data_IF_963432084092
#
_entry.id   IF_963432084092
#
_cell.length_a   1.000
_cell.length_b   1.000
_cell.length_c   1.000
_cell.angle_alpha   90.00
_cell.angle_beta   90.00
_cell.angle_gamma   90.00
#
_symmetry.space_group_name_H-M   'P 1'
#
loop_
_entity.id
_entity.type
_entity.pdbx_description
1 polymer ?
#
# COMPACT_ATOMS: atom_id res chain seq x y z
N UNK A 1 23.60 -42.81 24.98
CA UNK A 1 24.00 -41.83 23.54
C UNK A 1 22.64 -41.81 23.14
N UNK A 2 21.42 -40.43 23.67
CA UNK A 2 20.48 -40.22 22.87
C UNK A 2 21.02 -39.69 22.34
N UNK A 3 20.49 -39.01 21.16
CA UNK A 3 21.34 -38.64 19.63
C UNK A 3 19.79 -37.12 19.71
N UNK A 4 20.85 -36.04 20.39
CA UNK A 4 20.62 -35.01 19.84
C UNK A 4 19.53 -34.62 18.73
N UNK A 5 18.40 -34.31 18.60
CA UNK A 5 17.58 -33.66 18.08
C UNK A 5 18.44 -32.40 17.00
N UNK A 6 18.60 -32.76 15.44
CA UNK A 6 19.36 -31.72 15.18
C UNK A 6 18.65 -30.17 14.71
N UNK A 7 17.57 -30.46 15.43
CA UNK A 7 16.22 -29.18 15.48
C UNK A 7 16.72 -28.25 16.95
N UNK A 8 17.50 -28.86 17.72
CA UNK A 8 17.56 -28.25 18.53
C UNK A 8 18.95 -27.28 18.82
N UNK A 9 19.37 -27.47 18.02
CA UNK A 9 20.91 -26.33 17.91
C UNK A 9 20.77 -24.96 17.10
N UNK A 10 19.16 -24.81 16.51
CA UNK A 10 19.00 -23.86 15.15
C UNK A 10 18.63 -22.76 15.72
N UNK A 11 19.20 -22.08 16.01
CA UNK A 11 18.26 -20.52 16.30
C UNK A 11 16.85 -20.84 15.80
N UNK A 12 15.76 -19.31 16.16
CA UNK A 12 14.77 -19.15 15.74
C UNK A 12 15.08 -19.10 13.82
N UNK A 13 15.68 -18.27 13.25
CA UNK A 13 15.82 -18.19 11.90
C UNK A 13 16.35 -19.94 11.62
N UNK A 14 17.06 -20.56 11.62
CA UNK A 14 17.24 -21.65 11.17
C UNK A 14 16.39 -22.43 11.46
N UNK A 15 15.53 -22.53 12.53
CA UNK A 15 14.60 -23.56 12.51
C UNK A 15 13.55 -23.06 11.49
N UNK A 16 13.28 -21.51 10.77
CA UNK A 16 12.11 -20.84 9.93
C UNK A 16 13.12 -21.46 8.66
N UNK A 17 14.28 -21.80 8.11
CA UNK A 17 14.82 -22.03 7.32
C UNK A 17 14.75 -23.62 7.06
N UNK A 18 14.64 -24.62 7.66
CA UNK A 18 14.26 -25.41 7.78
C UNK A 18 12.76 -25.86 7.50
N UNK A 19 12.19 -25.24 8.05
CA UNK A 19 10.36 -25.62 8.61
C UNK A 19 9.66 -24.99 7.25
N UNK A 20 9.96 -23.59 6.60
CA UNK A 20 9.25 -23.08 5.45
C UNK A 20 9.58 -24.32 3.73
N UNK A 21 8.60 -24.85 3.28
CA UNK A 21 8.59 -25.39 2.20
C UNK A 21 8.56 -24.31 0.69
N UNK A 22 9.25 -25.27 0.03
CA UNK A 22 9.80 -24.37 -1.10
C UNK A 22 8.63 -23.53 -1.60
N UNK A 23 7.68 -23.82 -2.21
CA UNK A 23 6.31 -23.42 -2.45
C UNK A 23 5.71 -21.87 -1.98
N UNK A 24 6.61 -21.89 -0.09
CA UNK A 24 6.22 -20.32 0.54
C UNK A 24 7.39 -19.46 0.57
N UNK A 25 8.50 -19.97 -0.33
CA UNK A 25 9.99 -19.27 -0.03
C UNK A 25 10.49 -18.15 -1.41
N UNK A 26 8.92 -18.38 -1.88
CA UNK A 26 9.30 -17.18 -3.04
C UNK A 26 8.67 -15.74 -2.31
N UNK A 27 9.14 -14.45 -3.24
CA UNK A 27 9.07 -13.52 -3.02
C UNK A 27 7.26 -13.16 -3.43
N UNK A 28 6.69 -13.61 -4.34
CA UNK A 28 5.67 -13.49 -4.60
C UNK A 28 4.82 -15.03 -4.46
N UNK A 29 3.81 -14.84 -3.68
CA UNK A 29 2.88 -16.18 -3.65
C UNK A 29 1.43 -16.10 -4.21
N UNK A 30 1.52 -17.22 -5.42
CA UNK A 30 0.33 -17.31 -6.02
C UNK A 30 -0.35 -18.37 -5.68
N UNK A 31 -1.76 -18.33 -5.19
CA UNK A 31 -2.45 -19.16 -5.39
C UNK A 31 -3.37 -19.33 -6.10
N UNK A 32 -4.43 -20.41 -6.23
CA UNK A 32 -5.11 -20.73 -7.54
C UNK A 32 -6.92 -19.87 -6.61
N UNK A 33 -7.59 -19.54 -7.47
CA UNK A 33 -8.74 -18.96 -7.07
C UNK A 33 -9.43 -19.42 -6.38
N UNK A 34 -9.65 -20.92 -6.39
CA UNK A 34 -10.90 -21.86 -5.75
C UNK A 34 -9.59 -22.47 -4.43
N UNK A 35 -8.32 -21.78 -4.08
CA UNK A 35 -7.72 -22.04 -2.33
C UNK A 35 -8.67 -21.64 -1.98
N UNK A 36 -8.81 -22.83 -0.73
CA UNK A 36 -9.30 -23.17 0.22
C UNK A 36 -9.11 -21.40 1.27
N UNK A 37 -8.01 -21.40 1.17
CA UNK A 37 -7.64 -19.95 2.58
C UNK A 37 -7.02 -18.67 1.70
N UNK A 38 -6.43 -19.05 0.75
CA UNK A 38 -6.31 -17.62 -0.54
C UNK A 38 -6.67 -17.56 -1.41
N UNK A 39 -7.76 -18.38 -1.54
CA UNK A 39 -8.26 -18.55 -2.68
C UNK A 39 -9.54 -17.38 -2.76
N UNK A 40 -9.94 -16.42 -3.70
CA UNK A 40 -10.99 -15.71 -3.64
C UNK A 40 -12.43 -16.20 -4.09
N UNK A 41 -12.23 -17.25 -4.38
CA UNK A 41 -13.75 -17.78 -5.80
C UNK A 41 -13.27 -17.43 -7.18
N UNK A 42 -13.27 -18.20 -8.10
CA UNK A 42 -13.45 -17.56 -9.20
C UNK A 42 -14.80 -16.13 -9.56
N UNK A 43 -14.28 -15.32 -10.21
CA UNK A 43 -15.20 -14.44 -11.19
C UNK A 43 -16.33 -15.15 -11.61
N UNK A 44 -17.03 -14.43 -11.42
CA UNK A 44 -18.41 -15.15 -12.16
C UNK A 44 -18.92 -14.40 -13.37
N UNK A 45 -18.56 -13.97 -13.87
CA UNK A 45 -18.37 -13.22 -15.11
C UNK A 45 -17.85 -14.47 -16.19
N UNK A 46 -18.85 -14.87 -16.93
CA UNK A 46 -18.19 -15.79 -18.30
C UNK A 46 -16.57 -15.59 -18.83
N UNK A 47 -15.50 -16.32 -18.77
CA UNK A 47 -14.32 -15.82 -19.60
C UNK A 47 -13.66 -14.66 -18.67
N UNK A 48 -14.31 -14.46 -17.58
CA UNK A 48 -12.95 -13.53 -16.70
C UNK A 48 -12.21 -14.50 -15.34
N UNK A 49 -10.89 -14.50 -16.11
CA UNK A 49 -10.19 -15.35 -15.46
C UNK A 49 -9.58 -14.58 -14.03
N UNK A 50 -10.05 -13.85 -13.14
CA UNK A 50 -10.06 -12.98 -12.15
C UNK A 50 -10.04 -13.77 -10.90
N UNK A 51 -9.55 -13.34 -9.92
CA UNK A 51 -10.27 -14.08 -8.40
C UNK A 51 -11.37 -13.08 -8.18
N UNK A 52 -12.52 -13.67 -7.73
CA UNK A 52 -13.33 -12.63 -7.07
C UNK A 52 -12.91 -11.98 -5.26
N UNK A 53 -13.49 -10.89 -4.99
CA UNK A 53 -13.46 -10.49 -3.39
C UNK A 53 -14.66 -10.48 -3.06
N UNK A 54 -15.73 -10.66 -3.73
CA UNK A 54 -17.18 -10.09 -2.89
C UNK A 54 -18.19 -10.41 -4.05
N UNK A 55 -18.96 -10.55 -3.24
CA UNK A 55 -20.38 -11.17 -4.18
C UNK A 55 -19.81 -11.98 -5.81
N UNK A 56 -19.03 -12.65 -5.30
CA UNK A 56 -18.40 -13.41 -6.59
C UNK A 56 -17.84 -13.02 -7.67
N UNK A 57 -17.26 -11.76 -7.29
CA UNK A 57 -17.16 -11.07 -8.16
C UNK A 57 -15.10 -10.08 -8.23
N UNK A 58 -14.80 -10.60 -9.51
CA UNK A 58 -13.64 -9.58 -9.20
C UNK A 58 -13.69 -7.53 -8.89
N UNK A 59 -12.21 -7.17 -8.62
CA UNK A 59 -12.73 -5.96 -8.17
C UNK A 59 -12.89 -5.06 -9.09
N UNK A 60 -12.59 -5.37 -10.38
CA UNK A 60 -12.81 -4.65 -11.48
C UNK A 60 -14.66 -4.76 -12.05
N UNK A 61 -15.22 -5.74 -11.62
CA UNK A 61 -16.69 -6.12 -12.08
C UNK A 61 -17.16 -5.50 -11.14
N UNK A 62 -16.94 -5.80 -9.74
CA UNK A 62 -17.73 -5.29 -8.69
C UNK A 62 -17.67 -4.35 -8.91
N UNK A 63 -16.51 -3.24 -9.18
CA UNK A 63 -16.65 -1.79 -9.43
C UNK A 63 -17.63 -1.45 -10.65
N UNK A 64 -17.92 -1.92 -11.58
CA UNK A 64 -18.73 -2.27 -12.72
C UNK A 64 -19.78 -2.49 -12.51
N UNK A 65 -20.41 -3.29 -11.55
CA UNK A 65 -21.80 -3.82 -11.00
C UNK A 65 -22.21 -2.32 -9.87
N UNK A 66 -21.34 -2.22 -9.28
CA UNK A 66 -21.58 -0.95 -8.42
C UNK A 66 -21.74 0.66 -8.91
N UNK A 67 -21.13 1.22 -10.13
CA UNK A 67 -21.33 1.90 -10.87
C UNK A 67 -23.17 2.25 -11.79
N UNK A 68 -23.35 0.61 -12.27
CA UNK A 68 -24.43 0.51 -12.48
C UNK A 68 -25.84 0.65 -11.92
N UNK A 69 -25.26 0.93 -10.50
CA UNK A 69 -26.60 0.94 -9.17
C UNK A 69 -26.86 -0.13 -8.89
N UNK A 70 -25.88 -1.10 -8.84
CA UNK A 70 -26.33 -2.63 -7.98
C UNK A 70 -27.45 -3.85 -8.62
N UNK A 71 -27.58 -3.79 -10.17
CA UNK A 71 -28.32 -5.12 -10.80
C UNK A 71 -28.47 -5.97 -10.39
N UNK A 72 -29.52 -6.62 -10.43
CA UNK A 72 -29.39 -8.16 -10.41
C UNK A 72 -28.34 -8.73 -10.70
N UNK A 73 -27.43 -9.35 -10.31
CA UNK A 73 -26.14 -10.11 -9.99
C UNK A 73 -26.22 -11.19 -11.28
N UNK A 74 -26.94 -11.89 -11.45
CA UNK A 74 -26.93 -12.66 -12.57
C UNK A 74 -26.78 -12.18 -13.94
N UNK A 75 -28.04 -11.56 -13.78
CA UNK A 75 -28.01 -10.37 -14.98
C UNK A 75 -26.93 -9.69 -15.67
N UNK A 76 -26.27 -9.07 -14.86
CA UNK A 76 -25.16 -8.20 -14.84
C UNK A 76 -24.10 -9.36 -15.56
N UNK A 77 -24.07 -10.41 -14.20
CA UNK A 77 -22.48 -11.49 -14.88
C UNK A 77 -22.61 -11.96 -16.19
N UNK A 78 -24.06 -11.98 -17.05
CA UNK A 78 -24.25 -12.29 -18.60
C UNK A 78 -23.85 -11.10 -19.06
N UNK A 79 -23.85 -9.99 -18.89
CA UNK A 79 -24.61 -8.59 -20.14
C UNK A 79 -22.67 -8.17 -19.88
N UNK A 80 -22.30 -8.05 -18.64
CA UNK A 80 -20.76 -7.15 -18.19
C UNK A 80 -19.47 -7.92 -19.25
N UNK A 81 -19.09 -6.95 -19.58
CA UNK A 81 -17.47 -6.67 -20.92
C UNK A 81 -16.86 -8.01 -20.07
N UNK A 82 -16.18 -8.94 -19.85
CA UNK A 82 -15.12 -9.87 -19.10
C UNK A 82 -14.11 -9.47 -19.09
N UNK A 83 -13.77 -8.65 -19.88
CA UNK A 83 -12.27 -7.73 -19.99
C UNK A 83 -11.71 -7.22 -19.07
N UNK A 84 -10.22 -7.05 -18.99
CA UNK A 84 -9.87 -6.00 -18.03
C UNK A 84 -10.11 -4.32 -18.80
N UNK A 85 -10.34 -3.61 -17.60
CA UNK A 85 -10.34 -2.27 -17.78
C UNK A 85 -9.56 -1.64 -18.95
N UNK A 86 -8.63 -1.76 -18.85
CA UNK A 86 -7.40 -1.76 -19.43
C UNK A 86 -7.11 -2.45 -21.29
N UNK A 87 -7.88 -3.51 -21.10
CA UNK A 87 -8.28 -4.42 -22.40
C UNK A 87 -9.78 -4.01 -23.06
N UNK A 88 -10.40 -3.27 -22.30
CA UNK A 88 -11.52 -2.53 -23.20
C UNK A 88 -11.21 -1.29 -24.26
N UNK A 89 -11.94 -1.42 -25.73
CA UNK A 89 -11.32 -0.23 -26.29
C UNK A 89 -11.93 1.54 -25.52
N UNK A 90 -10.44 2.06 -26.18
CA UNK A 90 -10.54 3.35 -25.65
C UNK A 90 -11.90 3.71 -26.66
N UNK A 91 -12.88 5.01 -25.58
CA UNK A 91 -13.03 5.83 -26.69
C UNK A 91 -13.39 6.48 -28.06
N UNK A 92 -13.37 5.98 -28.94
CA UNK A 92 -13.08 6.96 -30.11
C UNK A 92 -14.08 8.06 -30.71
N UNK A 93 -13.42 9.11 -31.45
CA UNK A 93 -13.65 10.78 -31.62
C UNK A 93 -15.02 10.25 -32.14
N UNK A 94 -16.09 10.97 -32.08
CA UNK A 94 -17.74 10.67 -32.52
C UNK A 94 -17.82 11.31 -33.32
N UNK A 95 -16.86 12.48 -34.25
CA UNK A 95 -16.97 12.26 -35.61
C UNK A 95 -16.57 11.45 -36.73
N UNK A 96 -17.57 11.44 -37.28
CA UNK A 96 -17.50 9.87 -38.43
C UNK A 96 -15.51 9.89 -39.42
N UNK A 97 -15.71 8.67 -39.66
CA UNK A 97 -14.39 8.91 -40.50
C UNK A 97 -13.18 9.37 -39.22
N UNK A 98 -13.08 9.43 -38.42
CA UNK A 98 -12.07 9.65 -37.43
C UNK A 98 -11.85 9.26 -36.55
N UNK A 99 -10.52 8.24 -36.85
CA UNK A 99 -10.01 7.30 -35.85
C UNK A 99 -9.06 7.17 -34.59
N UNK A 100 -8.88 8.71 -34.25
CA UNK A 100 -8.39 8.98 -32.91
C UNK A 100 -9.28 8.82 -31.88
N UNK A 101 -8.70 8.47 -30.25
CA UNK A 101 -9.23 8.68 -29.13
C UNK A 101 -9.81 9.68 -28.92
N UNK A 102 -11.11 9.58 -27.75
CA UNK A 102 -11.53 10.59 -27.14
C UNK A 102 -10.90 11.27 -26.19
N UNK A 103 -11.02 12.51 -25.98
CA UNK A 103 -9.92 13.38 -25.10
C UNK A 103 -10.98 14.17 -24.78
N UNK A 104 -11.86 15.33 -24.98
CA UNK A 104 -12.91 15.53 -24.01
C UNK A 104 -14.27 15.49 -24.77
N UNK A 105 -15.26 15.48 -23.92
CA UNK A 105 -16.66 15.58 -24.06
C UNK A 105 -16.67 14.87 -25.90
N UNK A 106 -16.09 13.50 -25.79
CA UNK A 106 -16.31 12.44 -26.87
C UNK A 106 -15.99 12.63 -28.02
N UNK A 107 -15.03 13.99 -27.92
CA UNK A 107 -14.01 14.38 -29.53
C UNK A 107 -12.71 13.86 -29.11
N UNK A 108 -11.94 14.20 -30.16
CA UNK A 108 -10.44 14.22 -29.98
C UNK A 108 -9.76 14.76 -29.52
N UNK A 109 -8.43 15.37 -29.41
CA UNK A 109 -7.89 16.89 -29.20
C UNK A 109 -7.80 17.92 -30.17
N UNK A 110 -7.72 17.24 -31.55
CA UNK A 110 -7.91 18.15 -32.98
C UNK A 110 -9.39 18.40 -32.92
N UNK A 111 -10.58 17.66 -32.51
CA UNK A 111 -11.98 18.05 -32.93
C UNK A 111 -12.74 19.12 -32.25
N UNK A 112 -12.01 18.54 -30.49
CA UNK A 112 -12.48 19.27 -29.41
C UNK A 112 -11.89 20.84 -29.30
N UNK A 113 -10.66 21.09 -30.02
CA UNK A 113 -10.08 22.55 -30.51
C UNK A 113 -10.82 22.69 -31.27
N UNK A 114 -11.18 22.12 -32.32
CA UNK A 114 -11.67 23.17 -33.28
C UNK A 114 -13.49 23.43 -32.77
N UNK A 115 -14.15 22.77 -32.35
CA UNK A 115 -15.43 22.52 -31.98
C UNK A 115 -15.07 24.26 -30.93
N UNK A 116 -14.61 23.98 -30.48
CA UNK A 116 -13.90 25.45 -29.00
C UNK A 116 -13.90 26.71 -29.97
N UNK A 117 -13.14 26.48 -31.11
CA UNK A 117 -12.44 27.91 -31.67
C UNK A 117 -14.32 27.87 -32.55
N UNK A 118 -15.06 27.47 -32.54
CA UNK A 118 -16.39 27.80 -33.38
C UNK A 118 -17.23 27.86 -32.50
N UNK A 119 -16.89 28.40 -31.18
CA UNK A 119 -17.82 28.98 -30.19
C UNK A 119 -19.07 28.17 -29.80
N UNK A 120 -18.04 26.78 -29.04
CA UNK A 120 -18.96 25.68 -28.92
C UNK A 120 -20.40 25.90 -28.98
N UNK A 121 -20.80 25.49 -30.59
CA UNK A 121 -22.32 25.23 -30.96
C UNK A 121 -22.33 24.03 -30.70
N UNK A 122 -23.92 23.49 -30.62
CA UNK A 122 -24.42 22.35 -30.08
C UNK A 122 -24.27 20.88 -30.99
N UNK A 123 -23.49 20.59 -30.18
CA UNK A 123 -22.49 19.04 -30.26
C UNK A 123 -23.36 18.36 -31.42
N UNK A 124 -24.53 17.77 -30.99
CA UNK A 124 -24.92 16.92 -32.46
C UNK A 124 -25.03 17.84 -33.80
N UNK A 125 -25.31 19.31 -34.01
CA UNK A 125 -25.25 19.43 -35.04
C UNK A 125 -23.75 20.04 -35.43
N UNK A 126 -22.97 20.25 -34.99
CA UNK A 126 -21.87 20.19 -35.17
C UNK A 126 -20.88 19.01 -35.57
N UNK A 127 -21.41 18.32 -34.93
CA UNK A 127 -20.82 16.24 -35.57
C UNK A 127 -21.20 16.16 -37.47
N UNK A 128 -21.98 16.79 -37.34
CA UNK A 128 -22.96 16.20 -39.13
C UNK A 128 -21.70 17.41 -40.00
N UNK A 129 -21.10 18.04 -39.65
CA UNK A 129 -20.40 18.67 -40.73
C UNK A 129 -18.84 18.99 -40.35
N UNK A 130 -17.90 18.37 -39.69
CA UNK A 130 -16.82 19.01 -38.98
C UNK A 130 -15.63 18.94 -39.98
N UNK A 131 -14.93 19.84 -39.89
CA UNK A 131 -13.47 20.02 -40.84
C UNK A 131 -12.57 19.12 -40.52
N UNK A 132 -12.12 18.60 -41.40
CA UNK A 132 -11.37 17.01 -41.75
C UNK A 132 -10.07 17.25 -40.68
N UNK A 133 -9.76 16.17 -39.61
CA UNK A 133 -8.13 16.99 -39.16
C UNK A 133 -7.13 15.63 -39.98
N UNK A 134 -6.29 15.88 -40.24
CA UNK A 134 -4.67 15.36 -40.38
C UNK A 134 -4.65 13.85 -39.96
N UNK A 135 -5.04 12.66 -40.76
CA UNK A 135 -5.25 11.23 -40.58
C UNK A 135 -3.71 11.02 -40.65
N UNK A 136 -3.57 10.02 -40.25
CA UNK A 136 -2.01 9.33 -40.32
C UNK A 136 -1.99 7.85 -41.07
N UNK A 137 -0.55 7.67 -41.05
CA UNK A 137 -0.62 6.99 -42.80
C UNK A 137 -1.77 6.04 -42.48
N UNK A 138 -1.95 5.57 -44.09
CA UNK A 138 -2.60 4.45 -43.99
C UNK A 138 -2.38 2.60 -43.16
N UNK A 139 -3.54 2.50 -42.71
CA UNK A 139 -3.53 1.51 -41.68
C UNK A 139 -2.65 1.64 -40.01
N UNK A 140 -2.10 2.70 -39.76
CA UNK A 140 -2.17 3.04 -38.75
C UNK A 140 -2.59 2.69 -37.96
N UNK A 141 -1.93 1.61 -36.80
CA UNK A 141 -2.92 1.66 -35.16
C UNK A 141 -2.27 2.02 -33.98
N UNK A 142 -2.62 1.68 -33.06
CA UNK A 142 -1.83 1.86 -31.76
C UNK A 142 -1.09 0.60 -31.67
N UNK A 143 -0.10 0.70 -31.12
CA UNK A 143 0.51 -0.24 -30.94
C UNK A 143 0.20 -1.31 -29.65
N UNK A 144 -0.32 -1.29 -29.28
CA UNK A 144 -1.53 -2.62 -28.05
C UNK A 144 -2.52 -2.77 -28.96
N UNK A 145 -2.34 -4.20 -29.24
CA UNK A 145 -2.76 -5.29 -30.21
C UNK A 145 -3.95 -4.91 -29.98
N UNK A 146 -4.92 -4.64 -29.36
CA UNK A 146 -6.19 -4.80 -28.70
C UNK A 146 -6.58 -3.48 -28.94
N UNK A 147 -6.07 -2.04 -29.57
CA UNK A 147 -6.61 -0.93 -29.44
C UNK A 147 -6.54 -0.38 -31.17
N UNK A 148 -7.83 -0.31 -31.58
CA UNK A 148 -8.10 0.18 -33.07
C UNK A 148 -7.65 1.58 -33.30
N UNK A 149 -7.43 2.29 -32.06
CA UNK A 149 -7.06 4.05 -32.54
C UNK A 149 -6.05 4.53 -33.30
N UNK A 150 -6.45 5.05 -33.85
CA UNK A 150 -5.40 5.76 -34.95
C UNK A 150 -4.22 6.54 -33.44
N UNK A 151 -2.59 6.57 -34.16
CA UNK A 151 -1.03 6.92 -33.02
C UNK A 151 -1.66 8.05 -33.42
N UNK A 152 -0.99 9.10 -32.13
CA UNK A 152 -0.98 10.05 -32.28
C UNK A 152 -0.03 11.14 -32.00
N UNK A 153 0.35 12.28 -32.99
CA UNK A 153 1.73 12.68 -33.15
C UNK A 153 2.48 11.64 -33.73
N UNK A 154 3.80 12.13 -33.03
CA UNK A 154 5.12 10.91 -33.51
C UNK A 154 5.34 9.48 -32.71
N UNK A 155 3.85 9.30 -31.51
CA UNK A 155 4.09 8.16 -30.88
C UNK A 155 3.17 7.50 -31.49
N UNK A 156 3.78 5.98 -31.25
CA UNK A 156 2.89 4.88 -32.11
C UNK A 156 1.84 4.30 -31.00
N UNK A 157 1.31 5.27 -29.89
CA UNK A 157 0.38 4.96 -29.12
C UNK A 157 -0.57 5.72 -29.72
N UNK A 158 -1.98 5.90 -28.94
CA UNK A 158 -3.05 6.15 -29.42
C UNK A 158 -2.92 7.29 -27.89
N UNK A 159 -3.96 8.41 -27.68
CA UNK A 159 -3.78 9.28 -26.86
C UNK A 159 -3.98 9.09 -25.74
N UNK A 160 -5.06 7.90 -25.22
CA UNK A 160 -4.98 7.44 -23.92
C UNK A 160 -3.48 6.54 -23.62
N UNK A 161 -3.31 5.88 -24.78
CA UNK A 161 -1.67 5.21 -24.31
C UNK A 161 -1.09 5.75 -24.16
N UNK A 162 -0.81 6.94 -24.83
CA UNK A 162 0.43 7.81 -25.04
C UNK A 162 0.40 8.47 -23.31
N UNK A 163 -0.77 9.43 -22.88
CA UNK A 163 -0.99 9.51 -21.54
C UNK A 163 -0.36 8.37 -20.58
N UNK A 164 -1.19 7.01 -20.31
CA UNK A 164 -0.64 5.90 -19.39
C UNK A 164 0.79 5.82 -19.28
N UNK A 165 1.53 6.00 -20.51
CA UNK A 165 3.13 5.67 -20.52
C UNK A 165 3.66 6.99 -19.79
N UNK A 166 3.36 8.01 -20.27
CA UNK A 166 3.56 9.43 -19.64
C UNK A 166 3.57 9.39 -18.14
N UNK A 167 2.44 8.55 -17.70
CA UNK A 167 2.11 8.72 -16.57
C UNK A 167 3.00 7.54 -15.84
N UNK A 168 3.33 6.43 -16.08
CA UNK A 168 4.94 5.36 -16.40
C UNK A 168 5.62 5.76 -16.07
N UNK A 169 6.56 7.16 -16.32
CA UNK A 169 7.63 7.46 -16.64
C UNK A 169 8.22 7.64 -17.57
N UNK A 170 7.35 6.83 -18.89
CA UNK A 170 8.07 7.26 -20.54
C UNK A 170 9.12 6.15 -20.33
N UNK A 171 9.22 4.95 -20.06
CA UNK A 171 10.00 3.48 -20.11
C UNK A 171 9.87 3.30 -21.81
N UNK A 172 10.78 2.55 -22.15
CA UNK A 172 10.93 2.04 -23.60
C UNK A 172 9.19 1.78 -23.58
N UNK A 173 9.04 1.48 -25.12
CA UNK A 173 8.09 1.56 -25.85
C UNK A 173 7.54 -0.03 -25.86
N UNK A 174 8.60 -1.22 -26.03
CA UNK A 174 8.29 -2.20 -26.12
C UNK A 174 8.03 -3.17 -24.65
N UNK A 175 8.67 -2.39 -23.88
CA UNK A 175 8.49 -2.89 -22.54
C UNK A 175 7.70 -2.35 -21.82
N UNK A 176 7.28 -1.35 -22.38
CA UNK A 176 5.62 -0.69 -21.84
C UNK A 176 4.25 -1.35 -22.35
N UNK A 177 4.18 -1.65 -23.54
CA UNK A 177 3.76 -2.46 -24.73
C UNK A 177 3.27 -4.08 -23.97
N UNK A 178 4.36 -4.79 -23.65
CA UNK A 178 4.63 -5.72 -23.13
C UNK A 178 4.09 -5.97 -21.88
N UNK A 179 4.03 -4.88 -21.09
CA UNK A 179 3.92 -4.94 -19.51
C UNK A 179 2.56 -4.75 -19.47
N UNK A 180 2.09 -3.79 -20.69
CA UNK A 180 0.55 -3.19 -20.81
C UNK A 180 -0.15 -4.47 -20.84
N UNK A 181 0.07 -4.87 -22.14
CA UNK A 181 -0.85 -6.01 -22.42
C UNK A 181 -0.99 -7.55 -21.89
N UNK A 182 0.11 -7.73 -20.62
CA UNK A 182 0.37 -8.67 -19.82
C UNK A 182 -1.06 -9.05 -18.93
N UNK A 183 -1.67 -10.09 -18.56
CA UNK A 183 -2.81 -10.64 -17.98
C UNK A 183 -2.17 -10.58 -16.34
N UNK A 184 -0.94 -10.51 -16.33
CA UNK A 184 -0.24 -10.94 -14.64
C UNK A 184 -1.39 -10.68 -13.94
N UNK A 185 -1.69 -11.36 -12.52
CA UNK A 185 -1.99 -11.78 -11.42
C UNK A 185 -1.68 -9.96 -11.16
N UNK A 186 -3.25 -9.58 -10.78
CA UNK A 186 -2.59 -8.32 -10.41
C UNK A 186 -2.14 -8.04 -8.72
N UNK A 187 -1.40 -7.22 -8.22
CA UNK A 187 -0.37 -7.56 -7.08
C UNK A 187 -1.42 -7.62 -6.18
N UNK A 188 -2.54 -7.36 -6.06
CA UNK A 188 -3.62 -7.01 -5.30
C UNK A 188 -4.48 -8.41 -5.13
N UNK A 189 -4.15 -9.81 -6.09
CA UNK A 189 -4.31 -10.88 -5.53
C UNK A 189 -3.45 -12.40 -5.57
N UNK A 190 -2.46 -11.77 -5.95
CA UNK A 190 -1.12 -12.57 -4.97
C UNK A 190 -0.62 -11.65 -3.36
N UNK A 191 0.39 -13.09 -3.12
CA UNK A 191 0.88 -11.91 -1.83
C UNK A 191 2.25 -11.67 -2.17
N UNK A 192 2.77 -10.75 -2.06
CA UNK A 192 4.06 -9.96 -2.25
C UNK A 192 4.54 -9.51 -0.96
N UNK A 193 5.87 -10.41 -0.75
CA UNK A 193 6.70 -10.27 0.12
C UNK A 193 8.28 -10.14 0.17
N UNK A 194 8.41 -9.85 -0.54
CA UNK A 194 9.51 -9.41 -1.35
C UNK A 194 9.84 -7.98 -0.51
N UNK A 195 8.89 -7.38 -0.24
CA UNK A 195 9.34 -5.72 0.28
C UNK A 195 9.51 -5.51 1.71
N UNK A 196 9.65 -7.02 2.33
CA UNK A 196 9.99 -7.21 3.58
C UNK A 196 11.67 -7.28 3.70
N UNK A 197 12.17 -6.94 4.91
CA UNK A 197 13.36 -7.17 5.42
C UNK A 197 13.29 -9.10 5.42
N UNK A 198 14.49 -10.07 5.36
CA UNK A 198 14.80 -11.57 4.89
C UNK A 198 14.05 -12.24 6.00
N UNK A 199 14.53 -11.48 7.05
CA UNK A 199 13.90 -12.20 8.28
C UNK A 199 12.23 -12.34 8.48
N UNK A 200 11.36 -10.90 8.61
CA UNK A 200 10.28 -10.47 8.35
C UNK A 200 9.58 -11.64 7.28
N UNK A 201 9.95 -11.74 6.41
CA UNK A 201 9.68 -12.31 4.88
C UNK A 201 9.53 -13.97 5.29
N UNK A 202 10.60 -14.36 5.83
CA UNK A 202 10.57 -15.49 6.04
C UNK A 202 9.33 -16.07 7.52
N UNK A 203 9.56 -15.33 8.41
CA UNK A 203 8.33 -14.87 9.47
C UNK A 203 7.24 -15.58 8.44
N UNK A 204 7.09 -14.26 8.05
CA UNK A 204 5.48 -14.03 7.19
C UNK A 204 5.21 -15.75 6.53
N UNK A 205 6.37 -15.92 5.61
CA UNK A 205 6.49 -17.27 4.68
C UNK A 205 5.92 -18.37 5.83
N UNK A 206 6.33 -18.88 6.87
CA UNK A 206 5.96 -19.63 7.95
C UNK A 206 4.79 -19.35 7.95
N UNK A 207 3.96 -18.06 8.95
CA UNK A 207 2.40 -18.27 9.00
C UNK A 207 1.70 -18.35 8.15
N UNK A 208 1.87 -18.07 7.05
CA UNK A 208 1.24 -18.61 5.50
C UNK A 208 0.91 -19.84 5.50
N UNK A 209 2.20 -20.75 5.52
CA UNK A 209 2.00 -22.13 5.19
C UNK A 209 1.63 -22.75 6.02
N UNK A 210 1.36 -22.39 7.55
CA UNK A 210 0.66 -22.79 8.72
C UNK A 210 -0.55 -22.89 8.39
N UNK A 211 -1.35 -21.22 8.08
CA UNK A 211 -2.82 -20.81 7.63
C UNK A 211 -3.21 -21.94 6.28
N UNK A 212 -2.21 -22.35 5.59
CA UNK A 212 -2.26 -22.58 4.13
C UNK A 212 -2.64 -24.53 4.74
N UNK A 213 -2.36 -25.02 5.49
CA UNK A 213 -2.10 -26.44 6.23
C UNK A 213 -3.44 -26.74 7.21
N UNK A 214 -3.79 -25.19 8.16
CA UNK A 214 -4.55 -25.41 8.85
C UNK A 214 -6.05 -25.63 8.33
N UNK A 215 -6.56 -25.31 6.51
CA UNK A 215 -7.32 -25.19 5.56
C UNK A 215 -8.54 -24.18 6.66
N UNK A 216 -8.24 -23.05 7.76
CA UNK A 216 -9.09 -22.28 8.73
C UNK A 216 -8.97 -21.37 8.25
N UNK A 217 -10.33 -20.63 7.51
CA UNK A 217 -11.20 -19.55 7.39
C UNK A 217 -10.18 -18.89 5.96
N UNK A 218 -10.75 -17.88 5.68
CA UNK A 218 -10.19 -17.27 4.29
C UNK A 218 -9.52 -16.01 4.99
N UNK A 219 -7.99 -16.11 4.49
CA UNK A 219 -6.94 -15.02 4.33
C UNK A 219 -6.88 -14.34 3.18
N UNK A 220 -7.67 -13.90 2.23
CA UNK A 220 -7.10 -13.39 1.28
C UNK A 220 -5.79 -12.56 0.88
N UNK A 221 -5.37 -12.12 -0.49
CA UNK A 221 -3.75 -11.81 -0.76
C UNK A 221 -4.48 -10.16 -0.03
N UNK A 222 -5.66 -9.50 -0.34
CA UNK A 222 -6.08 -8.06 0.06
C UNK A 222 -5.61 -7.79 1.49
N UNK A 223 -6.23 -8.69 2.73
CA UNK A 223 -5.53 -8.86 4.49
C UNK A 223 -4.45 -8.96 4.44
N UNK A 224 -3.73 -9.73 3.29
CA UNK A 224 -2.00 -10.09 3.66
C UNK A 224 -1.35 -9.04 3.48
N UNK A 225 -2.11 -8.33 2.39
CA UNK A 225 -1.32 -6.65 1.84
C UNK A 225 -1.33 -5.89 2.37
N UNK A 226 -2.44 -6.03 3.38
CA UNK A 226 -2.60 -4.86 4.15
C UNK A 226 -1.39 -5.08 5.83
N UNK A 227 -1.18 -6.47 5.78
CA UNK A 227 -0.39 -6.48 7.33
C UNK A 227 1.13 -6.34 6.50
N UNK A 228 0.80 -7.05 5.42
CA UNK A 228 2.74 -6.03 4.83
C UNK A 228 2.81 -5.27 4.73
N UNK A 229 1.97 -3.93 4.23
CA UNK A 229 2.24 -2.54 4.24
C UNK A 229 2.66 -2.13 5.85
N UNK A 230 1.69 -2.57 6.67
CA UNK A 230 1.68 -2.43 8.26
C UNK A 230 3.01 -2.49 8.55
N UNK A 231 3.70 -4.09 8.13
CA UNK A 231 5.29 -4.55 8.35
C UNK A 231 5.68 -3.88 7.82
N UNK A 232 6.02 -3.09 6.08
CA UNK A 232 6.82 -2.14 5.97
C UNK A 232 6.72 -1.19 5.94
N UNK A 233 5.64 -0.10 6.69
CA UNK A 233 5.54 1.46 7.40
C UNK A 233 6.24 1.03 8.35
N UNK A 234 6.46 -0.33 9.60
CA UNK A 234 7.39 -0.31 10.49
C UNK A 234 8.90 -0.29 10.38
N UNK A 235 8.92 -0.96 8.67
CA UNK A 235 10.80 -0.93 8.33
C UNK A 235 11.32 0.31 7.71
N UNK A 236 10.16 1.31 7.13
CA UNK A 236 10.68 2.64 6.58
C UNK A 236 11.33 3.38 7.40
N UNK A 237 10.51 3.35 8.61
CA UNK A 237 11.23 4.67 9.85
C UNK A 237 12.54 4.52 10.22
N UNK A 238 13.46 3.23 9.79
CA UNK A 238 14.78 3.22 11.08
C UNK A 238 14.48 3.38 12.37
N UNK A 239 12.79 2.88 12.90
CA UNK A 239 13.10 3.05 14.66
C UNK A 239 13.35 2.05 14.51
N UNK A 240 14.75 2.23 15.66
CA UNK A 240 15.17 0.47 16.24
C UNK A 240 14.86 0.59 17.82
N UNK A 241 13.26 1.04 17.97
CA UNK A 241 12.74 1.51 19.19
C UNK A 241 10.88 1.52 19.27
N UNK A 242 10.37 0.73 19.79
CA UNK A 242 8.94 0.49 19.38
C UNK A 242 7.48 1.55 20.41
N UNK A 243 8.38 2.57 20.74
CA UNK A 243 7.26 3.04 22.30
C UNK A 243 6.57 4.47 21.23
N UNK A 244 6.84 4.35 19.55
CA UNK A 244 6.49 5.88 19.41
C UNK A 244 5.16 5.77 17.70
N UNK A 245 4.68 4.45 17.96
CA UNK A 245 3.52 4.25 16.86
C UNK A 245 2.11 4.84 17.26
N UNK A 246 1.56 6.20 16.62
CA UNK A 246 0.19 6.54 17.88
C UNK A 246 -0.95 5.96 17.02
N UNK A 247 -1.28 4.76 16.40
CA UNK A 247 -3.02 4.36 15.85
C UNK A 247 -3.61 3.94 16.34
N UNK A 248 -4.27 4.80 17.63
CA UNK A 248 -5.63 4.52 18.47
C UNK A 248 -6.17 6.10 18.58
N UNK A 249 -5.64 7.30 18.06
CA UNK A 249 -6.16 8.50 18.09
C UNK A 249 -6.61 9.84 17.26
N UNK A 250 -7.22 9.02 15.94
CA UNK A 250 -7.92 9.72 15.32
C UNK A 250 -8.88 10.80 15.68
N UNK A 251 -8.19 11.89 16.16
CA UNK A 251 -9.71 13.03 16.20
C UNK A 251 -8.97 14.71 16.20
N UNK A 252 -7.62 14.68 16.54
CA UNK A 252 -7.29 16.12 16.39
C UNK A 252 -5.97 16.32 15.32
N UNK A 253 -6.56 17.03 13.83
CA UNK A 253 -5.36 17.82 12.87
C UNK A 253 -4.65 18.76 13.94
N UNK A 254 -3.33 19.17 14.28
CA UNK A 254 -2.46 20.30 14.88
C UNK A 254 -1.60 19.87 13.81
N UNK A 255 -0.87 21.10 12.91
CA UNK A 255 0.72 20.71 12.72
C UNK A 255 0.86 20.75 14.22
N UNK A 256 2.03 19.97 14.23
CA UNK A 256 3.18 20.00 14.92
C UNK A 256 4.27 20.47 15.07
N UNK A 257 4.71 21.65 15.38
CA UNK A 257 6.16 21.96 15.13
C UNK A 257 7.29 21.25 15.35
N UNK A 258 8.14 20.90 14.35
CA UNK A 258 9.18 20.16 14.63
C UNK A 258 9.79 20.52 15.64
N UNK A 259 10.56 19.62 16.73
CA UNK A 259 10.87 19.97 17.96
C UNK A 259 12.46 20.35 17.43
N UNK A 260 13.15 21.30 18.37
CA UNK A 260 14.09 21.73 18.64
C UNK A 260 15.13 20.66 18.61
N UNK A 261 16.00 20.88 17.77
CA UNK A 261 18.03 19.59 17.95
C UNK A 261 17.95 19.84 19.26
N UNK A 262 18.86 18.75 19.90
CA UNK A 262 19.05 18.46 21.24
C UNK A 262 20.14 19.84 21.44
N UNK A 263 20.90 19.68 20.49
CA UNK A 263 22.74 20.39 20.45
C UNK A 263 22.14 22.23 20.01
N UNK A 264 21.08 22.37 19.29
CA UNK A 264 20.88 24.09 19.57
C UNK A 264 20.03 24.08 20.49
N UNK A 265 19.29 22.88 21.59
CA UNK A 265 18.65 23.36 22.86
C UNK A 265 20.08 23.77 23.81
N UNK A 266 21.15 23.05 23.83
CA UNK A 266 21.91 23.04 24.83
C UNK A 266 22.90 24.11 24.55
N UNK A 267 22.66 24.48 23.27
CA UNK A 267 23.88 25.86 22.88
C UNK A 267 22.90 27.17 23.25
N UNK A 268 21.78 27.00 22.86
CA UNK A 268 20.75 28.28 23.29
C UNK A 268 20.80 28.71 25.13
N UNK A 269 20.87 27.70 25.82
CA UNK A 269 20.81 27.86 27.23
C UNK A 269 22.21 28.15 27.63
N UNK A 270 23.54 27.31 26.98
CA UNK A 270 24.52 27.96 27.46
C UNK A 270 25.00 29.40 27.06
N UNK A 271 24.33 29.98 26.12
CA UNK A 271 24.38 31.31 25.72
C UNK A 271 23.58 31.85 27.13
N UNK A 272 22.31 31.60 27.10
CA UNK A 272 21.56 32.07 28.74
C UNK A 272 21.83 32.12 29.55
N UNK A 273 22.60 31.08 29.82
CA UNK A 273 23.10 30.93 31.28
C UNK A 273 24.66 32.24 31.45
N UNK A 274 25.61 32.28 30.27
CA UNK A 274 26.42 32.92 30.25
C UNK A 274 26.33 34.61 29.78
N UNK A 275 24.84 34.75 29.74
CA UNK A 275 24.60 36.37 29.26
C UNK A 275 25.77 37.22 30.12
N UNK A 276 25.98 38.33 29.48
CA UNK A 276 26.48 39.50 29.75
C UNK A 276 25.20 40.35 30.88
N UNK A 277 25.56 41.13 31.94
CA UNK A 277 24.81 41.68 33.11
C UNK A 277 24.17 42.67 32.12
N UNK A 278 22.77 43.07 32.18
CA UNK A 278 21.93 43.88 31.36
C UNK A 278 20.93 42.69 29.97
N UNK A 279 21.81 42.00 29.19
CA UNK A 279 20.85 41.18 28.62
C UNK A 279 20.01 40.46 28.88
N UNK A 280 18.65 40.73 28.49
CA UNK A 280 17.72 39.67 29.08
C UNK A 280 17.05 38.48 28.62
N UNK A 281 16.78 37.91 28.92
CA UNK A 281 16.34 35.78 27.96
C UNK A 281 15.38 36.27 26.74
N UNK A 282 14.56 37.64 27.26
CA UNK A 282 13.53 37.41 25.78
C UNK A 282 14.38 38.61 24.78
N UNK A 283 15.37 38.73 24.81
CA UNK A 283 16.61 39.05 23.94
C UNK A 283 17.06 38.11 23.06
N UNK A 284 17.58 36.97 23.89
CA UNK A 284 18.71 35.98 23.29
C UNK A 284 17.62 35.15 22.88
N UNK A 285 15.84 34.69 23.65
CA UNK A 285 15.60 34.16 22.59
C UNK A 285 14.58 34.44 21.76
N UNK A 286 15.06 35.81 21.13
CA UNK A 286 14.25 37.00 19.60
C UNK A 286 15.79 36.19 18.99
N UNK A 287 17.05 36.55 19.42
CA UNK A 287 18.06 36.82 18.58
C UNK A 287 18.09 35.22 17.91
N UNK A 288 17.79 34.12 18.68
CA UNK A 288 18.05 32.57 18.10
C UNK A 288 16.41 32.17 17.63
N UNK A 289 15.57 33.32 17.16
CA UNK A 289 14.05 32.48 16.69
C UNK A 289 13.70 32.07 17.19
N UNK A 290 13.59 32.06 19.03
CA UNK A 290 12.92 30.93 19.55
C UNK A 290 11.90 31.58 20.77
N UNK A 291 10.57 30.94 20.81
CA UNK A 291 9.64 31.87 21.63
C UNK A 291 10.36 31.96 23.05
N UNK A 292 10.69 32.68 24.17
CA UNK A 292 11.13 33.12 25.07
C UNK A 292 10.49 32.24 26.11
N UNK A 293 9.10 32.26 26.03
CA UNK A 293 8.78 31.43 26.86
C UNK A 293 9.24 29.68 27.05
N UNK A 294 9.64 29.26 25.66
CA UNK A 294 10.33 27.89 25.11
C UNK A 294 11.39 28.13 25.56
N UNK A 295 12.32 28.67 25.94
CA UNK A 295 13.78 29.32 26.71
C UNK A 295 13.81 28.97 28.31
N UNK A 296 12.86 29.74 28.35
CA UNK A 296 12.70 29.64 29.99
C UNK A 296 12.83 27.95 30.30
N UNK A 297 11.53 27.51 29.76
CA UNK A 297 11.60 25.88 30.05
C UNK A 297 12.79 25.30 29.81
N UNK A 298 13.57 25.25 28.83
CA UNK A 298 14.75 24.52 28.49
C UNK A 298 15.82 25.00 29.95
N UNK A 299 15.76 26.44 30.25
CA UNK A 299 16.74 26.82 31.61
C UNK A 299 15.93 26.17 33.30
N UNK A 300 14.82 25.84 32.82
CA UNK A 300 14.29 25.00 34.14
C UNK A 300 14.71 23.30 33.98
N UNK A 301 14.95 23.37 32.82
CA UNK A 301 14.75 21.77 33.08
C UNK A 301 16.63 21.44 32.82
N UNK A 302 17.21 22.20 32.85
CA UNK A 302 18.35 22.22 32.66
C UNK A 302 18.80 22.37 34.08
N UNK A 303 18.11 23.57 35.25
CA UNK A 303 18.49 23.13 36.37
C UNK A 303 17.98 22.01 37.40
N UNK A 304 16.84 20.94 36.68
CA UNK A 304 16.44 20.03 36.99
C UNK A 304 17.20 19.27 36.78
N UNK A 305 17.48 18.68 35.37
CA UNK A 305 18.58 18.00 35.29
C UNK A 305 20.31 18.02 35.75
N UNK A 306 20.68 19.02 36.22
CA UNK A 306 21.86 19.49 37.36
C UNK A 306 21.36 19.26 38.70
N UNK A 307 20.20 19.17 38.69
CA UNK A 307 20.17 18.87 40.23
C UNK A 307 19.89 19.89 41.18
N UNK A 308 20.14 21.29 40.61
CA UNK A 308 19.60 22.61 41.28
C UNK A 308 18.01 22.90 41.67
N UNK A 309 17.16 22.34 40.91
CA UNK A 309 16.11 22.36 41.39
C UNK A 309 15.04 21.10 40.89
N UNK A 310 14.23 20.52 41.93
CA UNK A 310 13.65 19.46 42.15
C UNK A 310 12.82 19.29 41.07
N UNK A 311 12.82 18.19 40.67
CA UNK A 311 12.10 18.05 39.23
C UNK A 311 12.30 16.22 38.84
N UNK A 312 11.37 15.88 37.93
CA UNK A 312 12.16 14.43 37.16
C UNK A 312 13.22 15.08 35.40
N UNK A 313 14.37 14.62 35.70
CA UNK A 313 15.29 14.96 34.91
C UNK A 313 14.68 14.37 33.52
N UNK A 314 15.95 14.68 32.29
CA UNK A 314 15.85 14.21 31.56
C UNK A 314 16.02 12.95 31.27
N UNK A 315 17.23 12.65 31.68
CA UNK A 315 17.22 11.20 31.63
C UNK A 315 16.60 10.02 31.99
N UNK A 316 15.94 10.43 33.59
CA UNK A 316 14.96 9.76 34.24
C UNK A 316 13.69 9.63 32.89
N UNK A 317 13.29 10.39 32.88
CA UNK A 317 12.43 10.82 31.38
C UNK A 317 12.65 10.03 30.26
N UNK A 318 13.57 9.86 29.58
CA UNK A 318 14.25 8.72 28.73
C UNK A 318 14.16 6.97 29.50
N UNK A 319 14.32 7.00 30.50
CA UNK A 319 14.72 5.96 30.62
C UNK A 319 13.33 4.76 31.41
N UNK A 320 12.35 5.87 31.59
CA UNK A 320 10.61 5.83 32.00
C UNK A 320 10.38 5.44 30.87
N UNK A 321 10.46 6.16 29.52
CA UNK A 321 10.53 5.79 28.30
C UNK A 321 10.64 4.60 27.98
N UNK A 322 12.31 4.54 27.66
CA UNK A 322 12.74 3.12 27.38
C UNK A 322 11.76 1.90 28.23
N UNK A 323 12.01 1.78 29.71
CA UNK A 323 10.76 0.63 30.42
C UNK A 323 9.51 1.09 30.26
N UNK A 324 9.17 1.77 29.66
CA UNK A 324 7.40 1.67 29.07
C UNK A 324 7.76 0.69 27.94
N UNK A 325 8.65 1.25 27.03
CA UNK A 325 8.86 0.33 25.46
C UNK A 325 8.53 -1.05 26.10
N UNK A 326 9.87 -1.40 26.88
CA UNK A 326 10.54 -2.68 26.84
C UNK A 326 8.97 -3.56 27.68
N UNK A 327 8.15 -2.55 28.62
CA UNK A 327 7.00 -3.23 29.29
C UNK A 327 6.10 -3.29 28.30
N UNK A 328 5.88 -2.77 27.43
CA UNK A 328 5.03 -3.01 26.41
C UNK A 328 4.87 -4.13 25.65
N UNK A 329 6.34 -4.18 24.74
CA UNK A 329 6.65 -4.95 23.79
C UNK A 329 6.77 -6.19 24.72
N UNK A 330 7.09 -6.48 26.20
CA UNK A 330 7.60 -7.66 26.63
C UNK A 330 5.66 -8.32 27.21
N UNK A 331 4.74 -7.44 27.46
CA UNK A 331 3.65 -7.82 27.39
C UNK A 331 2.81 -7.96 26.25
N UNK A 332 3.20 -7.47 24.93
CA UNK A 332 3.13 -7.83 23.73
C UNK A 332 3.32 -9.67 23.76
N UNK A 333 4.81 -9.99 23.70
CA UNK A 333 5.49 -11.16 23.59
C UNK A 333 4.55 -12.27 24.58
N UNK A 334 4.13 -11.70 25.58
CA UNK A 334 3.40 -12.58 27.14
C UNK A 334 2.10 -12.90 26.01
N UNK A 335 1.36 -11.65 25.78
CA UNK A 335 0.21 -11.78 25.37
C UNK A 335 -0.28 -13.04 24.14
N UNK A 336 1.13 -13.11 23.16
CA UNK A 336 1.59 -14.18 22.31
C UNK A 336 1.61 -15.18 22.64
N UNK A 337 2.07 -15.50 23.75
CA UNK A 337 2.73 -16.55 24.29
C UNK A 337 1.54 -17.18 25.23
N UNK A 338 0.84 -16.66 26.06
CA UNK A 338 -0.58 -16.62 26.42
C UNK A 338 -1.60 -17.23 25.59
N UNK A 339 -1.67 -16.66 24.57
CA UNK A 339 -2.51 -17.06 23.43
C UNK A 339 -2.17 -18.24 22.74
N UNK A 340 -0.59 -19.02 22.22
CA UNK A 340 -0.15 -19.98 22.41
C UNK A 340 -0.41 -20.79 22.83
N UNK A 341 -0.21 -20.29 24.26
CA UNK A 341 0.06 -21.52 25.29
C UNK A 341 -1.99 -22.09 25.44
N UNK A 342 -2.79 -21.34 25.62
CA UNK A 342 -4.13 -22.01 25.30
C UNK A 342 -4.51 -21.90 24.16
N UNK A 343 -3.77 -21.93 23.30
CA UNK A 343 -4.29 -22.89 22.09
C UNK A 343 -3.49 -24.24 22.36
N UNK A 344 -2.21 -24.16 22.79
CA UNK A 344 -1.95 -26.12 22.68
C UNK A 344 -2.32 -26.50 23.80
N UNK A 345 -3.19 -26.00 25.42
CA UNK A 345 -3.90 -26.43 26.22
C UNK A 345 -5.21 -27.08 25.96
N UNK A 346 -5.99 -26.37 24.58
CA UNK A 346 -7.09 -26.87 24.20
C UNK A 346 -7.08 -27.69 23.07
N UNK A 347 -5.96 -28.41 22.87
CA UNK A 347 -5.15 -29.53 22.24
C UNK A 347 -5.24 -30.80 22.67
N UNK A 348 -5.05 -30.15 24.39
CA UNK A 348 -5.14 -31.74 24.96
C UNK A 348 -6.23 -31.71 25.64
N UNK A 349 -7.52 -32.04 25.34
CA UNK A 349 -8.27 -33.14 26.04
C UNK A 349 -8.34 -33.99 25.57
N UNK A 350 -8.02 -35.26 26.12
CA UNK A 350 -8.55 -36.66 25.95
C UNK A 350 -10.15 -36.78 25.40
N UNK A 351 -10.35 -37.05 24.31
CA UNK A 351 -11.96 -37.46 24.02
C UNK A 351 -12.03 -38.99 24.88
N UNK A 352 -13.02 -38.70 26.00
CA UNK A 352 -13.51 -39.79 26.51
C UNK A 352 -13.80 -40.99 25.60
N UNK A 353 -13.28 -42.03 25.98
CA UNK A 353 -13.42 -43.65 25.62
C UNK A 353 -14.49 -44.14 24.73
N UNK A 354 -14.36 -44.21 23.22
CA UNK A 354 -14.98 -45.57 22.72
C UNK A 354 -15.23 -46.59 23.86
N UNK A 355 -16.68 -47.04 23.66
CA UNK A 355 -16.81 -48.33 24.10
C UNK A 355 -17.32 -48.95 22.81
N UNK A 356 -17.45 -50.13 22.39
CA UNK A 356 -17.80 -50.95 21.65
C UNK A 356 -18.59 -51.78 21.82
N UNK A 357 -19.86 -51.77 21.40
CA UNK A 357 -20.76 -53.39 20.99
C UNK A 357 -22.35 -53.13 20.49
#
# INVERSE_FOLDING_TARGET
MTALDPNSTLGLLGRLMAGVRSEFRRDVLEFAADDAVFGGGSCRVTDCGRSARGHGLCQGHHQRWANAGRPDLEEFTVSTDPRWRKHRPNQACRVDGCGYGSARGGLCQLHAQRWERAGRPHLASWLRDPLPVKQPRPGATCRIRHCSLWPQAESPLCHSHTNTWKANGRTDIDGFVTRFESNDTPANETIQLGMLTPQLKLEMQYVLQQRHDDRRGKLTPTVVARVVRLLMGLLHEQVTSELACPAWAGWKDVPMARPYPREFRDDVVRVARNREDGVTIEQIATDFGVHPMTLHKWLRQADIDEGTKPGRTTSESGELREARRRIKLLELENEVLRRAAAYLSQANLPGKGSTRS
#
